data_IF_050749843037
#
_entry.id   IF_050749843037
#
_cell.length_a   1.000
_cell.length_b   1.000
_cell.length_c   1.000
_cell.angle_alpha   90.00
_cell.angle_beta   90.00
_cell.angle_gamma   90.00
#
_symmetry.space_group_name_H-M   'P 1'
#
loop_
_entity.id
_entity.type
_entity.pdbx_description
1 polymer ?
#
# COMPACT_ATOMS: atom_id res chain seq x y z
N UNK A 1 -7.13 -3.66 9.22
CA UNK A 1 -8.26 -3.32 9.15
C UNK A 1 -9.43 -2.54 9.42
N UNK A 2 -9.94 -1.86 8.50
CA UNK A 2 -11.51 -1.24 8.77
C UNK A 2 -12.19 -2.41 10.04
N UNK A 3 -12.96 -1.69 10.60
CA UNK A 3 -13.91 -2.15 11.58
C UNK A 3 -15.71 -2.51 10.45
N UNK A 4 -16.05 -3.48 10.96
CA UNK A 4 -17.39 -3.45 10.30
C UNK A 4 -18.39 -2.04 10.45
N UNK A 5 -18.26 -1.47 11.52
CA UNK A 5 -18.78 -0.40 11.70
C UNK A 5 -17.98 1.02 10.95
N UNK A 6 -16.97 1.31 10.93
CA UNK A 6 -16.32 1.64 9.90
C UNK A 6 -16.60 1.67 8.04
N UNK A 7 -16.80 0.11 7.84
CA UNK A 7 -17.22 -0.41 6.55
C UNK A 7 -18.92 0.27 6.32
N UNK A 8 -19.76 0.16 7.35
CA UNK A 8 -20.99 0.09 7.05
C UNK A 8 -21.22 1.72 6.73
N UNK A 9 -20.82 2.32 8.07
CA UNK A 9 -20.70 4.07 7.82
C UNK A 9 -19.75 4.47 6.58
N UNK A 10 -19.10 4.02 5.92
CA UNK A 10 -18.44 4.17 4.46
C UNK A 10 -18.97 4.43 3.36
N UNK A 11 -19.75 2.75 3.92
CA UNK A 11 -20.83 2.22 2.50
C UNK A 11 -22.14 3.78 2.88
N UNK A 12 -22.65 4.08 3.67
CA UNK A 12 -23.91 4.75 3.85
C UNK A 12 -23.60 6.05 3.23
N UNK A 13 -22.24 6.91 3.76
CA UNK A 13 -21.36 8.42 3.06
C UNK A 13 -21.44 7.97 1.72
N UNK A 14 -21.18 6.78 1.28
CA UNK A 14 -21.34 6.97 -0.14
C UNK A 14 -22.37 7.13 -1.29
N UNK A 15 -23.02 6.32 -0.48
CA UNK A 15 -25.00 6.78 -0.52
C UNK A 15 -25.34 7.77 -0.98
N UNK A 16 -24.86 8.62 0.36
CA UNK A 16 -25.31 9.59 0.24
C UNK A 16 -24.65 10.69 -0.46
N UNK A 17 -23.56 10.45 -0.76
CA UNK A 17 -22.55 11.11 -1.77
C UNK A 17 -23.07 11.27 -2.81
N UNK A 18 -23.38 9.85 -3.17
CA UNK A 18 -24.00 9.75 -5.27
C UNK A 18 -25.48 10.73 -5.17
N UNK A 19 -26.48 10.28 -4.12
CA UNK A 19 -27.54 11.27 -3.89
C UNK A 19 -27.54 13.02 -4.15
N UNK A 20 -25.95 13.07 -3.73
CA UNK A 20 -25.85 14.66 -3.40
C UNK A 20 -25.50 15.07 -2.31
N UNK A 21 -26.27 14.31 -1.06
CA UNK A 21 -26.20 14.95 0.20
C UNK A 21 -24.86 15.02 0.78
N UNK A 22 -24.19 14.80 0.33
CA UNK A 22 -22.92 14.70 0.88
C UNK A 22 -21.74 14.99 -0.07
N UNK A 23 -20.91 15.94 0.46
CA UNK A 23 -19.89 16.79 -0.18
C UNK A 23 -18.71 15.81 -0.34
N UNK A 24 -17.84 16.02 -1.30
CA UNK A 24 -16.94 15.19 -1.82
C UNK A 24 -15.95 15.36 -0.84
N UNK A 25 -15.68 16.85 -0.30
CA UNK A 25 -14.50 16.45 0.49
C UNK A 25 -14.67 15.56 1.58
N UNK A 26 -15.89 15.78 2.42
CA UNK A 26 -16.49 15.09 3.82
C UNK A 26 -16.64 13.78 3.22
N UNK A 27 -16.66 12.84 2.00
CA UNK A 27 -16.71 11.85 1.54
C UNK A 27 -15.58 11.06 0.96
N UNK A 28 -14.41 12.25 1.07
CA UNK A 28 -13.15 12.00 1.53
C UNK A 28 -12.55 11.51 2.72
N UNK A 29 -12.81 12.09 3.46
CA UNK A 29 -12.89 12.23 4.99
C UNK A 29 -12.99 10.61 5.59
N UNK A 30 -14.35 9.87 4.97
CA UNK A 30 -14.79 8.51 5.29
C UNK A 30 -13.83 7.83 4.76
N UNK A 31 -13.54 7.87 3.06
CA UNK A 31 -12.46 7.49 2.35
C UNK A 31 -11.36 6.87 3.44
N UNK A 32 -10.58 8.09 3.61
CA UNK A 32 -9.63 7.86 4.43
C UNK A 32 -9.59 7.35 5.99
N UNK A 33 -11.15 7.19 6.51
CA UNK A 33 -10.93 6.32 7.71
C UNK A 33 -11.03 5.03 7.56
N UNK A 34 -11.37 4.57 5.94
CA UNK A 34 -11.71 3.24 5.48
C UNK A 34 -10.56 2.26 4.84
N UNK A 35 -9.40 3.49 4.82
CA UNK A 35 -8.01 3.08 4.17
C UNK A 35 -7.45 1.54 4.80
N UNK A 36 -7.02 0.59 4.32
CA UNK A 36 -6.36 -0.68 5.13
C UNK A 36 -5.05 -0.05 5.34
N UNK A 37 -4.92 -0.86 7.12
CA UNK A 37 -3.63 -0.61 7.27
C UNK A 37 -2.51 -0.53 6.85
N UNK A 38 -1.38 -0.30 6.62
CA UNK A 38 0.00 -0.41 6.27
C UNK A 38 1.09 -1.53 7.02
N UNK A 39 0.88 -3.00 6.18
CA UNK A 39 1.43 -3.70 7.38
C UNK A 39 3.07 -3.68 7.07
N UNK A 40 3.86 -3.83 7.94
CA UNK A 40 5.31 -3.95 8.43
C UNK A 40 5.66 -5.59 7.45
N UNK A 41 6.38 -5.35 6.63
CA UNK A 41 7.32 -6.44 6.11
C UNK A 41 8.65 -6.97 6.48
N UNK A 42 8.45 -8.70 7.03
CA UNK A 42 10.26 -8.79 7.10
C UNK A 42 11.01 -8.43 5.91
N UNK A 43 11.99 -8.95 5.71
CA UNK A 43 12.98 -8.72 5.07
C UNK A 43 12.47 -9.90 3.81
N UNK A 44 12.53 -11.59 5.17
CA UNK A 44 11.67 -12.17 3.74
C UNK A 44 10.63 -12.34 3.18
N UNK A 45 9.95 -11.88 3.76
CA UNK A 45 8.67 -10.89 2.88
C UNK A 45 9.07 -10.15 1.09
N UNK A 46 9.74 -9.24 1.87
CA UNK A 46 10.11 -8.02 0.56
C UNK A 46 10.64 -8.90 -0.06
N UNK A 47 11.65 -9.72 0.15
CA UNK A 47 12.62 -10.51 -1.08
C UNK A 47 11.05 -11.54 -1.64
N UNK A 48 10.36 -12.26 -1.00
CA UNK A 48 9.38 -13.13 -1.68
C UNK A 48 8.41 -12.52 -2.29
N UNK A 49 8.15 -11.10 -2.19
CA UNK A 49 7.34 -10.21 -3.29
C UNK A 49 7.94 -9.84 -4.22
N UNK A 50 9.63 -9.46 -4.42
CA UNK A 50 10.38 -9.14 -5.17
C UNK A 50 10.34 -10.85 -6.21
N UNK A 51 10.77 -11.66 -5.62
CA UNK A 51 11.29 -12.91 -6.61
C UNK A 51 9.82 -13.89 -7.01
N UNK A 52 8.66 -13.23 -6.24
CA UNK A 52 7.17 -13.42 -6.77
C UNK A 52 6.70 -12.82 -7.74
N UNK A 53 7.77 -11.81 -8.37
CA UNK A 53 7.00 -10.93 -9.34
C UNK A 53 8.24 -11.12 -10.56
N UNK A 54 9.13 -12.25 -10.22
CA UNK A 54 9.89 -12.31 -11.34
C UNK A 54 11.01 -11.16 -11.58
N UNK A 55 11.32 -10.66 -10.65
CA UNK A 55 12.20 -9.21 -10.56
C UNK A 55 13.79 -9.55 -10.05
N UNK A 56 14.74 -8.73 -11.15
CA UNK A 56 16.19 -8.68 -9.66
C UNK A 56 15.64 -7.43 -9.29
N UNK A 57 16.87 -7.11 -7.97
CA UNK A 57 16.56 -6.42 -7.31
C UNK A 57 17.00 -4.83 -8.09
N UNK A 58 18.09 -4.51 -8.82
CA UNK A 58 17.95 -3.34 -9.88
C UNK A 58 16.44 -3.21 -10.24
N UNK A 59 16.08 -4.03 -10.77
CA UNK A 59 15.03 -3.80 -11.96
C UNK A 59 13.52 -3.65 -10.75
N UNK A 60 13.58 -3.90 -9.30
CA UNK A 60 12.50 -3.75 -8.62
C UNK A 60 12.93 -2.26 -7.49
N UNK A 61 14.06 -2.11 -7.50
CA UNK A 61 14.55 -0.81 -7.33
C UNK A 61 13.72 0.37 -8.32
N UNK A 62 14.02 0.13 -9.31
CA UNK A 62 13.82 1.13 -10.33
C UNK A 62 11.96 1.13 -10.34
N UNK A 63 11.40 0.11 -10.32
CA UNK A 63 9.83 0.23 -9.67
C UNK A 63 9.42 0.94 -8.43
N UNK A 64 10.46 1.19 -7.71
CA UNK A 64 10.26 1.60 -6.58
C UNK A 64 10.62 3.37 -6.35
N UNK A 65 11.68 3.65 -7.61
CA UNK A 65 12.29 4.94 -7.61
C UNK A 65 12.95 4.76 -6.32
N UNK A 66 14.50 3.80 -6.50
CA UNK A 66 15.40 3.65 -5.02
C UNK A 66 16.23 2.99 -5.31
N UNK A 67 17.42 2.74 -5.08
CA UNK A 67 18.95 2.32 -5.49
C UNK A 67 19.12 0.42 -5.29
N UNK A 68 19.59 -0.11 -5.94
CA UNK A 68 19.67 -1.38 -5.68
C UNK A 68 19.94 -1.63 -4.34
N UNK A 69 20.77 -0.72 -3.91
CA UNK A 69 21.60 -0.80 -2.40
C UNK A 69 20.29 -0.72 -1.14
N UNK A 70 19.25 -0.17 -1.45
CA UNK A 70 18.62 -0.12 -0.41
C UNK A 70 17.57 -1.05 -0.35
N UNK A 71 17.37 -1.72 -2.07
CA UNK A 71 16.38 -3.10 -1.69
C UNK A 71 17.26 -4.16 -0.73
N UNK A 72 18.65 -4.29 -1.32
CA UNK A 72 19.82 -5.34 -0.76
C UNK A 72 19.46 -5.20 0.43
N UNK A 73 19.81 -3.61 1.57
CA UNK A 73 19.57 -3.93 3.11
C UNK A 73 18.54 -4.20 3.45
N UNK A 74 16.91 -4.09 2.46
CA UNK A 74 16.09 -4.69 3.23
C UNK A 74 15.86 -6.22 3.19
N UNK A 75 16.66 -6.71 2.18
CA UNK A 75 16.42 -8.47 2.23
C UNK A 75 17.21 -8.75 3.27
N UNK A 76 18.40 -8.05 3.61
CA UNK A 76 19.55 -8.73 4.39
C UNK A 76 19.14 -8.23 6.03
N UNK A 77 18.03 -7.49 6.14
CA UNK A 77 17.83 -7.04 7.39
C UNK A 77 18.37 -5.94 8.09
N UNK A 78 19.26 -5.30 7.39
CA UNK A 78 19.95 -4.27 7.74
C UNK A 78 19.69 -3.01 8.08
N UNK A 79 18.36 -2.72 7.17
CA UNK A 79 17.41 -1.64 7.42
C UNK A 79 16.34 -1.78 7.19
N UNK A 80 14.88 -1.39 7.19
CA UNK A 80 13.84 -1.93 7.34
C UNK A 80 12.92 -0.65 6.60
N UNK A 81 12.58 -0.92 5.60
CA UNK A 81 11.16 0.13 4.77
C UNK A 81 10.38 0.81 5.73
N UNK A 82 10.35 1.95 5.33
CA UNK A 82 9.20 3.09 6.12
C UNK A 82 8.47 3.90 5.57
N UNK A 83 7.60 4.69 6.31
CA UNK A 83 7.12 5.67 5.34
C UNK A 83 6.30 5.13 3.69
N UNK A 84 6.45 6.14 2.86
CA UNK A 84 6.10 5.75 1.54
C UNK A 84 6.37 4.67 1.04
N UNK A 85 7.88 4.02 0.71
CA UNK A 85 8.60 2.74 0.75
C UNK A 85 7.57 1.76 1.04
N UNK A 86 7.31 1.75 2.46
CA UNK A 86 6.51 0.69 3.23
C UNK A 86 5.04 0.75 2.48
N UNK A 87 4.70 1.78 2.28
CA UNK A 87 3.03 2.05 1.43
C UNK A 87 3.22 1.42 0.43
N UNK A 88 4.32 1.73 -0.77
CA UNK A 88 4.43 0.81 -2.03
C UNK A 88 4.71 -0.48 -1.76
N UNK A 89 5.23 -0.93 -1.10
CA UNK A 89 5.67 -2.60 -0.88
C UNK A 89 4.42 -2.68 -0.44
N UNK A 90 3.45 -2.41 0.41
CA UNK A 90 1.99 -2.60 0.28
C UNK A 90 0.74 -2.80 -0.69
N UNK A 91 0.50 -1.68 -1.33
CA UNK A 91 0.19 -1.50 -2.69
C UNK A 91 0.05 -2.83 -3.55
N UNK A 92 1.59 -3.29 -4.02
CA UNK A 92 1.95 -3.93 -4.42
C UNK A 92 1.85 -5.45 -4.42
N UNK A 93 2.07 -5.65 -2.97
CA UNK A 93 1.49 -7.14 -2.30
C UNK A 93 0.01 -6.93 -2.45
N UNK A 94 -0.88 -5.96 -2.34
CA UNK A 94 -2.31 -5.96 -2.12
C UNK A 94 -2.62 -6.33 -4.19
N UNK A 95 -2.36 -5.27 -4.69
CA UNK A 95 -2.64 -4.69 -5.80
C UNK A 95 -2.06 -5.34 -7.13
N UNK A 96 -0.48 -5.72 -7.41
CA UNK A 96 0.55 -6.49 -7.65
C UNK A 96 0.92 -5.29 -8.37
N UNK A 97 2.09 -5.69 -9.12
CA UNK A 97 3.04 -4.48 -9.36
C UNK A 97 2.51 -3.29 -10.47
N UNK A 98 1.36 -3.31 -11.42
CA UNK A 98 1.12 -3.22 -12.26
C UNK A 98 0.41 -1.38 -11.32
N UNK A 99 0.36 -1.55 -10.56
CA UNK A 99 -0.22 -0.70 -9.56
C UNK A 99 0.61 0.67 -9.27
N UNK A 100 1.74 0.34 -9.23
CA UNK A 100 3.19 1.41 -9.13
C UNK A 100 4.18 1.37 -10.74
N UNK A 101 3.80 0.65 -11.48
CA UNK A 101 4.07 1.07 -12.78
C UNK A 101 4.15 2.15 -13.53
#
# INVERSE_FOLDING_TARGET
MASKILKELHETAKDMHDAGTLETTTMREFDALCLPPVKRLTARQIKLLRVSNKLSQPVFAAYLNLSPSTIRQWENGDKAPSGPSLKLLNIVREKGLEAID
#
